data_IF_492042049675
#
_entry.id   IF_492042049675
#
_cell.length_a   1.000
_cell.length_b   1.000
_cell.length_c   1.000
_cell.angle_alpha   90.00
_cell.angle_beta   90.00
_cell.angle_gamma   90.00
#
_symmetry.space_group_name_H-M   'P 1'
#
loop_
_entity.id
_entity.type
_entity.pdbx_description
1 polymer ?
#
# COMPACT_ATOMS: atom_id res chain seq x y z
N UNK A 1 39.51 -23.59 72.75
CA UNK A 1 38.12 -23.58 72.08
C UNK A 1 38.14 -22.47 70.96
N UNK A 2 38.42 -23.00 69.91
CA UNK A 2 38.07 -22.23 68.36
C UNK A 2 37.32 -22.17 67.29
N UNK A 3 37.11 -21.58 67.48
CA UNK A 3 34.99 -21.47 66.85
C UNK A 3 35.39 -21.29 65.01
N UNK A 4 35.23 -22.28 64.34
CA UNK A 4 35.19 -22.12 62.93
C UNK A 4 34.07 -21.23 62.57
N UNK A 5 34.27 -20.26 61.82
CA UNK A 5 33.14 -19.36 61.50
C UNK A 5 33.06 -20.02 59.89
N UNK A 6 31.59 -20.52 59.39
CA UNK A 6 31.23 -21.02 58.26
C UNK A 6 30.98 -20.09 57.49
N UNK A 7 31.54 -19.55 56.62
CA UNK A 7 31.49 -18.54 55.58
C UNK A 7 30.44 -18.89 54.53
N UNK A 8 29.43 -19.14 54.44
CA UNK A 8 28.39 -19.32 53.41
C UNK A 8 28.34 -18.36 52.02
N UNK A 9 28.92 -18.78 50.71
CA UNK A 9 28.60 -17.66 49.67
C UNK A 9 27.31 -17.97 49.26
N UNK A 10 26.11 -17.10 49.23
CA UNK A 10 25.29 -16.55 48.58
C UNK A 10 25.32 -16.68 47.23
N UNK A 11 25.23 -17.22 46.00
CA UNK A 11 25.62 -17.05 44.92
C UNK A 11 24.33 -17.00 44.03
N UNK A 12 24.32 -15.45 44.50
CA UNK A 12 22.63 -14.72 43.65
C UNK A 12 22.78 -15.16 42.47
N UNK A 13 22.35 -16.04 41.84
CA UNK A 13 21.34 -16.59 40.35
C UNK A 13 21.10 -15.63 39.85
N UNK A 14 21.82 -14.98 38.54
CA UNK A 14 20.90 -13.76 37.91
C UNK A 14 20.08 -14.84 36.21
N UNK A 15 19.21 -15.18 37.10
CA UNK A 15 18.19 -15.68 35.75
C UNK A 15 17.76 -14.33 35.11
N UNK A 16 18.86 -14.43 33.78
CA UNK A 16 18.45 -13.55 32.92
C UNK A 16 17.35 -13.87 32.64
N UNK A 17 15.92 -13.23 32.58
CA UNK A 17 14.84 -13.46 31.60
C UNK A 17 15.08 -13.36 30.22
N UNK A 18 14.83 -14.35 29.34
CA UNK A 18 14.78 -14.11 28.30
C UNK A 18 13.36 -14.05 27.82
N UNK A 19 13.07 -12.51 27.38
CA UNK A 19 11.57 -12.00 26.75
C UNK A 19 11.83 -13.01 25.49
N UNK A 20 10.16 -13.22 25.53
CA UNK A 20 9.65 -14.27 24.08
C UNK A 20 9.85 -13.11 23.05
N UNK A 21 9.30 -13.43 21.87
CA UNK A 21 9.43 -12.77 21.14
C UNK A 21 7.82 -12.04 21.51
N UNK A 22 6.76 -12.33 21.63
CA UNK A 22 5.60 -11.58 21.69
C UNK A 22 5.79 -10.17 22.78
N UNK A 23 6.69 -10.83 24.09
CA UNK A 23 7.07 -10.03 25.08
C UNK A 23 8.00 -8.61 24.01
N UNK A 24 8.89 -8.92 23.28
CA UNK A 24 9.62 -7.84 22.99
C UNK A 24 8.69 -6.84 21.73
N UNK A 25 7.89 -7.55 21.07
CA UNK A 25 7.36 -6.82 20.43
C UNK A 25 6.27 -5.96 20.79
N UNK A 26 5.75 -6.31 22.09
CA UNK A 26 4.59 -5.70 23.13
C UNK A 26 4.95 -4.21 23.77
N UNK A 27 6.30 -4.77 24.20
CA UNK A 27 7.50 -3.56 24.69
C UNK A 27 8.31 -2.36 23.85
N UNK A 28 8.46 -2.98 22.52
CA UNK A 28 9.32 -2.35 21.44
C UNK A 28 8.65 -1.64 20.34
N UNK A 29 7.55 -2.45 19.98
CA UNK A 29 6.96 -2.39 18.72
C UNK A 29 5.64 -1.41 18.99
N UNK A 30 5.08 -1.85 20.09
CA UNK A 30 3.76 -1.61 20.32
C UNK A 30 3.82 -0.22 20.91
N UNK A 31 4.61 0.38 21.03
CA UNK A 31 4.58 1.44 21.62
C UNK A 31 4.52 2.81 20.46
N UNK A 32 4.11 2.64 19.16
CA UNK A 32 3.73 3.54 17.94
C UNK A 32 3.16 2.68 17.11
N UNK A 33 3.07 0.66 16.81
CA UNK A 33 2.31 0.20 16.01
C UNK A 33 0.91 0.32 16.92
N UNK A 34 0.00 -0.11 16.31
CA UNK A 34 -1.28 -1.34 16.95
C UNK A 34 -1.15 -2.49 16.36
N UNK A 35 -1.28 -3.43 17.35
CA UNK A 35 -0.75 -4.72 17.27
C UNK A 35 -2.31 -5.57 16.89
N UNK A 36 -3.24 -5.08 17.33
CA UNK A 36 -4.48 -5.26 16.77
C UNK A 36 -5.39 -4.65 15.45
N UNK A 37 -6.05 -5.64 14.97
CA UNK A 37 -7.05 -4.95 13.59
C UNK A 37 -7.51 -3.80 13.93
N UNK A 38 -7.01 -3.05 13.37
CA UNK A 38 -7.84 -1.39 13.20
C UNK A 38 -9.44 -1.63 12.94
N UNK A 39 -10.13 -0.59 13.75
CA UNK A 39 -11.68 -0.40 13.18
C UNK A 39 -11.41 0.50 11.96
N UNK A 40 -12.54 0.67 11.01
CA UNK A 40 -12.18 1.99 10.12
C UNK A 40 -12.06 3.48 10.70
N UNK A 41 -12.80 3.40 12.10
CA UNK A 41 -12.54 4.90 12.50
C UNK A 41 -11.35 5.32 13.54
N UNK A 42 -10.61 4.20 13.82
CA UNK A 42 -9.31 4.64 14.51
C UNK A 42 -8.63 4.89 13.41
N UNK A 43 -8.50 4.34 12.05
CA UNK A 43 -7.30 4.64 11.01
C UNK A 43 -6.91 6.05 11.15
N UNK A 44 -7.59 7.35 10.72
CA UNK A 44 -7.53 8.45 10.63
C UNK A 44 -6.54 9.51 11.88
N UNK A 45 -6.45 8.48 12.88
CA UNK A 45 -6.05 8.68 14.17
C UNK A 45 -4.39 8.09 14.69
N UNK A 46 -4.24 6.87 13.87
CA UNK A 46 -2.71 6.11 14.46
C UNK A 46 -1.83 7.00 13.90
N UNK A 47 -0.91 7.18 14.48
CA UNK A 47 0.53 7.49 14.55
C UNK A 47 1.50 6.80 13.90
N UNK A 48 1.17 5.40 13.49
CA UNK A 48 1.90 4.78 12.42
C UNK A 48 0.92 3.73 12.02
N UNK A 49 1.22 3.17 10.81
CA UNK A 49 0.80 2.18 10.13
C UNK A 49 0.87 0.90 11.28
N UNK A 50 -0.66 -0.07 11.45
CA UNK A 50 -0.97 -1.19 12.42
C UNK A 50 0.18 -2.43 11.85
N UNK A 51 0.66 -2.98 12.65
CA UNK A 51 1.71 -4.07 12.48
C UNK A 51 1.39 -5.64 11.57
N UNK A 52 0.03 -5.68 11.47
CA UNK A 52 -0.89 -6.23 10.71
C UNK A 52 -0.59 -5.49 8.88
N UNK A 53 -0.85 -4.34 8.57
CA UNK A 53 -0.44 -3.51 7.74
C UNK A 53 0.84 -3.43 6.69
N UNK A 54 1.83 -3.53 7.72
CA UNK A 54 3.17 -3.49 7.44
C UNK A 54 3.65 -4.80 7.07
N UNK A 55 3.16 -5.93 8.01
CA UNK A 55 3.73 -7.53 7.45
C UNK A 55 2.50 -8.20 6.19
N UNK A 56 1.65 -7.39 6.09
CA UNK A 56 0.83 -7.50 4.57
C UNK A 56 2.04 -7.08 3.46
N UNK A 57 2.57 -5.94 3.70
CA UNK A 57 2.92 -5.32 2.71
C UNK A 57 4.80 -5.58 2.70
N UNK A 58 5.02 -6.33 3.71
CA UNK A 58 6.65 -7.09 4.01
C UNK A 58 6.48 -7.94 2.77
N UNK A 59 5.52 -9.10 3.43
CA UNK A 59 5.02 -10.36 2.33
C UNK A 59 4.51 -10.19 0.90
N UNK A 60 3.93 -9.29 0.26
CA UNK A 60 3.31 -9.08 -0.59
C UNK A 60 5.04 -8.61 -1.59
N UNK A 61 6.01 -8.04 -0.97
CA UNK A 61 7.25 -7.39 -1.31
C UNK A 61 8.37 -8.98 -1.70
N UNK A 62 8.22 -9.67 -0.77
CA UNK A 62 9.30 -10.86 -0.17
C UNK A 62 8.37 -12.15 0.00
N UNK A 63 9.14 -12.94 -0.63
CA UNK A 63 8.27 -14.41 -0.45
C UNK A 63 9.08 -15.33 0.38
N UNK A 64 10.05 -14.91 0.77
CA UNK A 64 11.26 -16.20 1.72
C UNK A 64 11.32 -15.57 3.18
N UNK A 65 11.52 -16.33 4.15
CA UNK A 65 11.87 -15.60 5.22
C UNK A 65 13.18 -14.99 5.48
N UNK A 66 14.29 -15.45 4.90
CA UNK A 66 15.42 -14.59 5.84
C UNK A 66 15.63 -13.41 4.88
N UNK A 67 15.17 -12.96 3.66
CA UNK A 67 14.72 -12.34 3.27
C UNK A 67 14.02 -11.15 4.10
N UNK A 68 12.76 -10.84 4.50
CA UNK A 68 12.13 -10.74 5.42
C UNK A 68 13.14 -10.22 6.72
N UNK A 69 13.49 -11.43 7.52
CA UNK A 69 14.54 -11.10 8.95
C UNK A 69 15.74 -9.94 8.37
N UNK A 70 15.79 -10.34 7.35
CA UNK A 70 17.33 -9.39 6.96
C UNK A 70 16.68 -7.47 6.82
N UNK A 71 15.13 -7.95 5.91
CA UNK A 71 14.71 -6.25 5.90
C UNK A 71 14.20 -6.35 7.23
N UNK A 72 13.44 -6.95 8.02
CA UNK A 72 13.05 -6.48 9.45
C UNK A 72 13.94 -5.78 10.16
N UNK A 73 15.20 -6.16 10.60
CA UNK A 73 16.32 -5.92 11.28
C UNK A 73 17.26 -4.65 10.59
N UNK A 74 17.18 -4.60 9.68
CA UNK A 74 17.94 -3.59 8.78
C UNK A 74 17.05 -2.06 8.99
N UNK A 75 16.13 -2.30 8.86
CA UNK A 75 14.71 -1.18 8.78
C UNK A 75 14.76 -0.65 10.50
N UNK A 76 14.25 -1.44 11.23
CA UNK A 76 14.37 -1.44 12.56
C UNK A 76 15.21 -0.18 13.29
N UNK A 77 16.67 -0.76 13.14
CA UNK A 77 18.23 0.07 13.24
C UNK A 77 18.18 1.17 12.10
N UNK A 78 18.14 0.95 10.83
CA UNK A 78 18.38 1.75 9.78
C UNK A 78 17.03 2.41 9.04
N UNK A 79 16.28 2.95 9.48
CA UNK A 79 14.96 2.89 8.80
C UNK A 79 15.07 4.57 7.57
N UNK A 80 15.13 4.22 6.68
CA UNK A 80 14.86 5.51 5.63
C UNK A 80 13.66 5.11 4.55
N UNK A 81 13.04 6.41 4.28
CA UNK A 81 11.54 6.77 3.38
C UNK A 81 12.31 5.55 1.98
N UNK A 82 13.34 5.32 1.72
CA UNK A 82 13.34 4.83 -0.07
C UNK A 82 13.51 3.23 0.57
N UNK A 83 13.46 2.82 1.63
CA UNK A 83 13.60 1.78 2.30
C UNK A 83 11.76 0.68 2.60
N UNK A 84 11.56 1.69 2.70
CA UNK A 84 10.17 0.75 3.29
C UNK A 84 9.54 0.28 2.13
N UNK A 85 8.67 -0.84 2.68
CA UNK A 85 7.77 -1.45 2.05
C UNK A 85 6.53 -1.03 1.53
N UNK A 86 6.04 0.25 2.75
CA UNK A 86 4.47 0.58 2.59
C UNK A 86 4.70 1.69 1.42
N UNK A 87 3.60 1.84 0.83
CA UNK A 87 3.30 2.72 -0.09
C UNK A 87 4.06 4.33 0.53
N UNK A 88 4.75 4.92 -1.23
CA UNK A 88 4.94 6.27 -0.70
C UNK A 88 4.23 7.04 -0.03
N UNK A 89 2.60 7.40 -0.09
CA UNK A 89 1.85 8.30 0.11
C UNK A 89 1.60 7.77 1.86
N UNK A 90 2.04 6.63 2.61
CA UNK A 90 1.94 5.97 3.72
C UNK A 90 3.45 6.61 4.37
N UNK A 91 4.56 6.86 3.92
CA UNK A 91 5.29 7.09 4.16
C UNK A 91 5.60 9.15 4.34
N UNK A 92 4.96 9.36 3.83
CA UNK A 92 4.34 10.84 3.42
C UNK A 92 3.38 11.07 4.89
N UNK A 93 2.71 10.31 5.31
CA UNK A 93 1.37 9.95 6.28
C UNK A 93 1.83 9.85 7.58
N UNK A 94 2.92 8.75 7.89
CA UNK A 94 3.33 8.33 9.10
C UNK A 94 4.49 9.02 8.91
N UNK A 95 5.78 9.40 8.24
CA UNK A 95 6.64 9.68 8.30
C UNK A 95 7.95 8.29 8.16
N UNK A 96 8.76 8.50 8.82
CA UNK A 96 9.85 7.47 8.77
C UNK A 96 9.76 6.98 10.34
N UNK A 97 9.92 5.55 10.41
CA UNK A 97 10.32 4.85 11.72
C UNK A 97 11.18 4.93 12.51
N UNK A 98 11.44 5.58 13.89
CA UNK A 98 12.49 5.69 14.57
C UNK A 98 13.45 5.13 14.71
N UNK A 99 14.44 5.32 14.54
CA UNK A 99 15.53 4.27 14.44
C UNK A 99 15.71 3.64 16.07
N UNK A 100 15.87 2.49 16.52
CA UNK A 100 15.71 1.43 17.80
C UNK A 100 17.55 1.17 17.81
N UNK A 101 18.39 1.51 16.64
CA UNK A 101 19.46 1.83 17.36
C UNK A 101 19.89 1.73 18.45
N UNK A 102 20.84 0.68 19.39
CA UNK A 102 21.39 0.64 20.71
C UNK A 102 20.10 0.14 21.63
N UNK A 103 19.20 0.56 21.19
CA UNK A 103 17.90 -0.04 22.33
C UNK A 103 17.22 -1.36 22.33
N UNK A 104 18.09 -1.92 20.79
CA UNK A 104 17.50 -2.94 20.62
C UNK A 104 18.78 -3.98 19.91
N UNK A 105 18.72 -5.07 20.72
CA UNK A 105 19.86 -6.14 20.40
C UNK A 105 19.19 -6.96 19.11
N UNK A 106 21.14 -7.58 18.29
CA UNK A 106 20.12 -8.39 17.25
C UNK A 106 19.65 -9.69 17.64
N UNK A 107 19.72 -10.21 18.92
CA UNK A 107 18.87 -11.55 19.39
C UNK A 107 17.65 -11.42 19.59
N UNK A 108 17.38 -9.89 19.85
CA UNK A 108 15.60 -9.57 20.15
C UNK A 108 15.41 -8.89 18.95
N UNK A 109 16.28 -8.23 17.86
CA UNK A 109 15.53 -8.30 16.43
C UNK A 109 15.29 -9.57 15.84
N UNK A 110 16.32 -11.04 16.07
CA UNK A 110 16.23 -11.86 15.56
C UNK A 110 14.53 -12.58 16.26
N UNK A 111 14.11 -12.49 17.50
CA UNK A 111 12.85 -12.82 18.03
C UNK A 111 11.70 -12.43 17.64
N UNK A 112 12.03 -10.60 17.30
CA UNK A 112 10.89 -10.24 16.88
C UNK A 112 10.40 -10.35 15.61
N UNK A 113 11.37 -10.81 14.54
CA UNK A 113 11.06 -11.02 12.89
C UNK A 113 10.88 -12.13 13.16
N UNK A 114 11.05 -13.55 13.76
CA UNK A 114 10.56 -14.50 13.72
C UNK A 114 9.28 -14.25 14.06
N UNK A 115 8.78 -13.71 15.38
CA UNK A 115 7.30 -14.10 15.62
C UNK A 115 6.66 -12.64 14.76
N UNK A 116 7.06 -11.08 13.94
CA UNK A 116 6.37 -10.48 13.13
C UNK A 116 6.04 -11.80 12.02
N UNK A 117 6.88 -12.09 11.61
CA UNK A 117 6.76 -13.40 10.47
C UNK A 117 5.71 -14.62 10.20
N UNK A 118 5.87 -14.67 11.98
CA UNK A 118 4.75 -15.96 12.18
C UNK A 118 3.28 -15.61 12.38
N UNK A 119 2.98 -14.42 13.06
CA UNK A 119 1.92 -13.90 13.66
C UNK A 119 1.49 -12.83 12.18
N UNK A 120 1.85 -12.17 11.74
CA UNK A 120 1.11 -11.79 11.21
C UNK A 120 1.72 -11.56 9.65
N UNK A 121 0.59 -11.04 8.48
CA UNK A 121 -0.87 -10.31 9.18
C UNK A 121 -1.23 -12.07 9.28
N UNK A 122 -2.85 -11.32 10.19
CA UNK A 122 -3.18 -12.43 10.57
C UNK A 122 -4.62 -12.73 9.67
N UNK A 123 -4.86 -13.96 9.07
CA UNK A 123 -5.87 -14.67 8.27
C UNK A 123 -7.12 -13.66 7.94
N UNK A 124 -7.71 -12.91 9.03
CA UNK A 124 -8.71 -12.43 9.44
C UNK A 124 -8.51 -10.91 8.98
N UNK A 125 -7.08 -10.18 9.17
CA UNK A 125 -6.93 -9.16 8.23
C UNK A 125 -6.69 -9.29 6.96
N UNK A 126 -6.44 -10.31 6.67
CA UNK A 126 -6.27 -10.65 4.87
C UNK A 126 -7.28 -10.86 4.03
N UNK A 127 -8.38 -11.32 4.91
CA UNK A 127 -10.07 -11.61 4.20
C UNK A 127 -10.36 -10.41 4.34
N UNK A 128 -10.26 -9.37 5.52
CA UNK A 128 -11.03 -8.26 5.69
C UNK A 128 -10.48 -7.63 4.11
N UNK A 129 -8.96 -7.53 4.24
CA UNK A 129 -8.25 -6.45 2.80
C UNK A 129 -8.55 -7.14 1.70
N UNK A 130 -8.82 -8.30 1.57
CA UNK A 130 -9.08 -9.24 0.33
C UNK A 130 -10.96 -8.72 -0.29
N UNK A 131 -11.87 -8.28 0.93
CA UNK A 131 -13.11 -7.60 0.67
C UNK A 131 -13.14 -6.46 0.52
N UNK A 132 -12.21 -5.89 0.91
CA UNK A 132 -12.00 -4.52 0.38
C UNK A 132 -11.59 -3.76 -0.94
N UNK A 133 -10.61 -4.73 -1.65
CA UNK A 133 -10.20 -4.85 -2.75
C UNK A 133 -11.30 -5.08 -3.37
N UNK A 134 -12.33 -6.18 -3.25
CA UNK A 134 -13.19 -6.20 -4.12
C UNK A 134 -14.19 -5.29 -3.87
N UNK A 135 -14.70 -5.05 -3.25
CA UNK A 135 -15.81 -3.87 -2.78
C UNK A 135 -15.08 -2.81 -3.79
N UNK A 136 -14.00 -2.53 -3.61
CA UNK A 136 -13.29 -1.11 -4.19
C UNK A 136 -13.25 -1.36 -5.67
N UNK A 137 -13.11 -2.64 -6.06
CA UNK A 137 -12.92 -3.11 -7.33
C UNK A 137 -14.47 -3.10 -8.28
N UNK A 138 -15.39 -2.95 -7.63
CA UNK A 138 -16.89 -3.54 -7.68
C UNK A 138 -16.82 -1.91 -8.09
N UNK A 139 -16.91 -0.92 -7.20
CA UNK A 139 -17.23 0.46 -7.18
C UNK A 139 -16.53 0.91 -8.03
N UNK A 140 -15.42 0.97 -8.45
CA UNK A 140 -14.43 1.33 -9.72
C UNK A 140 -15.02 0.98 -10.73
N UNK A 141 -15.44 -0.46 -10.44
CA UNK A 141 -16.20 -0.64 -12.26
C UNK A 141 -17.45 0.00 -12.59
N UNK A 142 -18.18 0.52 -11.75
CA UNK A 142 -19.79 0.84 -11.67
C UNK A 142 -19.66 2.29 -11.72
N UNK A 143 -18.44 3.22 -11.68
CA UNK A 143 -18.10 4.28 -11.50
C UNK A 143 -17.12 4.88 -12.67
N UNK A 144 -16.58 3.60 -13.58
CA UNK A 144 -15.41 3.95 -14.89
C UNK A 144 -15.99 5.10 -15.27
N UNK A 145 -15.51 5.81 -16.12
CA UNK A 145 -15.43 6.70 -17.20
C UNK A 145 -14.75 6.41 -18.26
N UNK A 146 -14.01 5.04 -18.18
CA UNK A 146 -13.59 4.07 -18.92
C UNK A 146 -14.53 3.18 -20.56
N UNK A 147 -13.88 3.17 -21.29
CA UNK A 147 -15.01 2.42 -22.11
C UNK A 147 -14.91 1.13 -22.21
N UNK A 148 -13.38 0.93 -21.79
CA UNK A 148 -12.54 -0.31 -21.71
C UNK A 148 -12.19 -0.75 -20.35
N UNK A 149 -12.68 -1.24 -19.60
CA UNK A 149 -12.27 -1.55 -18.25
C UNK A 149 -11.95 -3.19 -17.51
N UNK A 150 -10.64 -3.50 -18.28
CA UNK A 150 -10.70 -4.49 -18.27
C UNK A 150 -9.09 -4.41 -17.21
N UNK A 151 -8.93 -5.50 -16.20
CA UNK A 151 -7.98 -5.74 -15.23
C UNK A 151 -6.55 -6.00 -15.90
N UNK A 152 -6.68 -6.24 -17.29
CA UNK A 152 -4.71 -6.14 -18.17
C UNK A 152 -4.61 -4.68 -18.55
N UNK A 153 -5.50 -3.51 -17.89
CA UNK A 153 -5.03 -1.98 -18.43
C UNK A 153 -4.52 -1.58 -17.05
N UNK A 154 -3.15 -1.35 -16.50
CA UNK A 154 -3.09 -0.72 -15.63
C UNK A 154 -3.11 0.80 -15.67
N UNK A 155 -3.51 1.00 -14.11
CA UNK A 155 -3.10 2.50 -13.85
C UNK A 155 -1.90 3.13 -13.35
N UNK A 156 -1.41 2.72 -14.24
CA UNK A 156 0.35 3.60 -14.66
C UNK A 156 0.46 4.62 -13.46
N UNK A 157 -0.27 5.79 -13.63
CA UNK A 157 -0.07 6.74 -13.14
C UNK A 157 -0.24 6.51 -11.55
N UNK A 158 -1.13 5.49 -10.76
CA UNK A 158 -1.41 5.41 -9.44
C UNK A 158 -0.29 4.61 -8.73
N UNK A 159 -0.45 3.48 -9.83
CA UNK A 159 0.91 2.50 -9.87
C UNK A 159 2.49 3.49 -9.25
N UNK A 160 2.90 4.14 -10.57
CA UNK A 160 4.10 5.08 -10.08
C UNK A 160 3.90 6.07 -8.32
N UNK A 161 3.10 6.56 -8.83
CA UNK A 161 2.70 7.59 -7.37
C UNK A 161 3.21 7.18 -6.19
N UNK A 162 2.37 5.49 -6.06
CA UNK A 162 2.83 4.67 -5.04
C UNK A 162 4.29 3.75 -4.68
N UNK A 163 4.73 4.13 -5.58
CA UNK A 163 5.98 3.56 -5.64
C UNK A 163 7.71 4.10 -5.86
N UNK A 164 7.39 5.95 -6.31
CA UNK A 164 8.10 6.86 -6.77
C UNK A 164 9.52 7.00 -6.40
N UNK A 165 9.47 6.86 -4.53
CA UNK A 165 10.22 7.53 -4.36
C UNK A 165 11.20 6.14 -3.71
N UNK A 166 10.63 4.94 -3.93
CA UNK A 166 11.47 3.75 -3.56
C UNK A 166 12.91 3.76 -4.50
N UNK A 167 13.83 3.41 -3.70
CA UNK A 167 15.28 3.33 -4.00
C UNK A 167 15.32 1.96 -5.25
N UNK A 168 14.35 0.73 -5.19
CA UNK A 168 14.66 -0.36 -6.20
C UNK A 168 13.76 0.87 -7.57
N UNK A 169 12.75 1.66 -7.27
CA UNK A 169 12.34 1.85 -8.56
C UNK A 169 13.27 3.05 -9.35
N UNK A 170 14.24 3.54 -8.45
CA UNK A 170 15.69 4.27 -9.01
C UNK A 170 15.21 5.63 -10.37
N UNK A 171 13.55 6.34 -9.96
CA UNK A 171 13.03 6.90 -10.77
C UNK A 171 14.16 8.48 -11.05
N UNK A 172 14.88 8.70 -12.28
CA UNK A 172 15.50 10.13 -12.03
C UNK A 172 15.11 11.44 -11.90
N UNK A 173 15.25 12.09 -11.44
CA UNK A 173 14.21 13.85 -11.77
C UNK A 173 13.84 14.06 -12.96
N UNK A 174 14.53 13.40 -13.95
CA UNK A 174 14.23 14.04 -15.38
C UNK A 174 12.74 13.03 -15.60
N UNK A 175 13.31 11.64 -15.46
CA UNK A 175 11.60 10.85 -15.54
C UNK A 175 10.84 11.26 -14.36
N UNK A 176 10.85 11.84 -13.25
CA UNK A 176 9.69 12.10 -12.49
C UNK A 176 9.03 13.56 -13.04
N UNK A 177 10.05 14.06 -13.49
CA UNK A 177 9.14 15.61 -14.46
C UNK A 177 8.23 15.21 -15.58
N UNK A 178 8.77 14.00 -16.39
CA UNK A 178 7.50 13.49 -17.63
C UNK A 178 6.95 12.95 -17.16
N UNK A 179 6.86 11.85 -16.37
CA UNK A 179 5.38 11.75 -15.88
C UNK A 179 4.84 12.32 -15.04
N UNK A 180 5.07 13.59 -14.39
CA UNK A 180 4.33 14.53 -13.90
C UNK A 180 3.63 14.57 -14.54
N UNK A 181 4.12 15.44 -15.85
CA UNK A 181 3.19 16.27 -17.47
C UNK A 181 2.30 15.04 -18.06
N UNK A 182 2.32 13.90 -18.13
CA UNK A 182 2.17 13.21 -18.54
C UNK A 182 0.08 12.77 -17.34
N UNK A 183 0.98 12.50 -16.16
CA UNK A 183 -0.13 12.96 -15.08
C UNK A 183 -0.72 13.59 -15.14
N UNK A 184 -0.76 15.06 -15.17
CA UNK A 184 -1.62 16.55 -15.32
C UNK A 184 -2.20 15.93 -16.16
N UNK A 185 -1.93 16.16 -17.26
CA UNK A 185 -2.98 15.99 -18.56
C UNK A 185 -3.81 15.04 -18.45
N UNK A 186 -3.45 13.70 -17.82
CA UNK A 186 -4.72 11.88 -18.83
C UNK A 186 -5.59 12.32 -17.35
N UNK A 187 -5.08 12.95 -16.16
CA UNK A 187 -6.01 13.22 -14.86
C UNK A 187 -6.85 14.50 -15.39
N UNK A 188 -6.52 15.48 -16.03
CA UNK A 188 -7.23 16.94 -16.40
C UNK A 188 -8.24 16.41 -17.35
N UNK A 189 -8.34 15.22 -18.55
CA UNK A 189 -8.82 15.05 -19.40
C UNK A 189 -9.44 13.92 -18.92
N UNK A 190 -9.52 12.74 -17.87
CA UNK A 190 -10.39 11.85 -17.24
C UNK A 190 -11.12 13.20 -16.55
N UNK A 191 -11.06 13.56 -15.41
CA UNK A 191 -11.79 14.25 -14.63
C UNK A 191 -12.84 15.15 -15.50
N UNK A 192 -12.36 16.10 -16.50
CA UNK A 192 -13.53 16.90 -17.57
C UNK A 192 -14.44 15.79 -17.98
N UNK A 193 -13.85 14.36 -18.95
CA UNK A 193 -14.93 13.88 -19.22
C UNK A 193 -15.64 12.75 -18.23
N UNK A 194 -15.18 12.68 -17.20
CA UNK A 194 -15.85 12.16 -15.82
C UNK A 194 -16.69 12.50 -15.84
N UNK A 195 -16.95 13.82 -15.18
CA UNK A 195 -17.61 15.31 -15.44
C UNK A 195 -19.24 15.62 -16.03
N UNK A 196 -18.22 15.39 -17.25
CA UNK A 196 -19.80 15.08 -18.68
C UNK A 196 -20.80 13.89 -18.67
N UNK A 197 -19.73 12.76 -18.37
CA UNK A 197 -20.34 11.54 -18.93
C UNK A 197 -21.99 11.38 -17.59
N UNK A 198 -21.18 12.30 -16.05
CA UNK A 198 -21.88 11.57 -15.22
C UNK A 198 -23.48 12.77 -15.09
N UNK A 199 -23.06 14.36 -15.89
CA UNK A 199 -23.98 14.69 -16.00
C UNK A 199 -25.06 13.83 -16.83
N UNK A 200 -24.60 13.29 -18.21
CA UNK A 200 -25.05 13.06 -19.18
C UNK A 200 -26.09 11.68 -19.15
N UNK A 201 -25.49 11.04 -18.05
CA UNK A 201 -25.87 9.85 -17.21
C UNK A 201 -27.27 9.97 -15.88
N UNK A 202 -26.81 11.41 -15.53
CA UNK A 202 -27.76 12.03 -14.72
C UNK A 202 -28.94 12.51 -15.28
N UNK A 203 -29.20 13.53 -16.56
CA UNK A 203 -29.88 13.39 -17.55
C UNK A 203 -30.96 12.33 -18.47
N UNK A 204 -30.06 11.48 -18.40
CA UNK A 204 -30.89 9.89 -19.28
C UNK A 204 -31.73 9.31 -18.00
N UNK A 205 -31.14 9.33 -16.80
CA UNK A 205 -31.93 8.40 -15.89
C UNK A 205 -33.60 9.70 -15.65
N UNK A 206 -33.03 10.72 -15.60
CA UNK A 206 -33.90 11.52 -15.35
C UNK A 206 -35.46 11.52 -16.27
N UNK A 207 -35.17 11.52 -17.92
CA UNK A 207 -35.81 11.33 -18.81
C UNK A 207 -36.55 10.53 -18.83
N UNK A 208 -35.88 9.25 -18.53
CA UNK A 208 -36.13 7.34 -18.20
C UNK A 208 -37.65 7.89 -17.28
N UNK A 209 -37.60 8.71 -16.19
CA UNK A 209 -38.52 8.27 -15.21
C UNK A 209 -39.64 9.85 -15.15
N UNK A 210 -39.45 10.61 -16.22
CA UNK A 210 -40.61 11.60 -16.10
C UNK A 210 -41.42 11.16 -17.02
N UNK A 211 -41.29 10.14 -18.12
CA UNK A 211 -42.71 9.79 -19.02
C UNK A 211 -42.92 10.57 -19.81
N UNK A 212 -41.97 11.39 -20.24
CA UNK A 212 -42.05 12.58 -21.39
C UNK A 212 -40.86 11.96 -23.02
N UNK A 213 -40.13 11.25 -22.83
CA UNK A 213 -39.07 11.02 -23.72
C UNK A 213 -39.37 9.11 -24.54
N UNK A 214 -39.82 9.09 -25.90
CA UNK A 214 -39.49 8.14 -26.33
C UNK A 214 -38.26 7.31 -26.50
N UNK A 215 -37.68 6.43 -26.04
CA UNK A 215 -36.56 5.54 -25.74
C UNK A 215 -35.60 5.91 -26.91
N UNK A 216 -35.98 6.38 -28.34
CA UNK A 216 -35.74 6.86 -29.60
C UNK A 216 -34.47 8.36 -29.42
N UNK A 217 -35.49 9.34 -28.19
CA UNK A 217 -34.33 10.39 -28.27
C UNK A 217 -33.75 10.14 -27.27
N UNK A 218 -33.00 8.90 -26.62
CA UNK A 218 -32.45 8.85 -25.99
C UNK A 218 -31.17 8.13 -26.10
N UNK A 219 -30.79 7.95 -27.37
CA UNK A 219 -29.97 7.24 -28.51
C UNK A 219 -29.15 8.24 -28.43
N UNK A 220 -29.49 9.29 -28.96
CA UNK A 220 -27.86 10.27 -28.53
C UNK A 220 -27.09 10.93 -27.80
N UNK A 221 -27.98 10.66 -26.30
CA UNK A 221 -27.11 10.45 -24.83
C UNK A 221 -26.15 9.50 -24.87
N UNK A 222 -26.94 8.29 -24.76
CA UNK A 222 -26.25 7.16 -24.68
C UNK A 222 -25.07 6.87 -26.10
N UNK A 223 -24.97 7.54 -27.08
CA UNK A 223 -24.38 7.86 -28.13
C UNK A 223 -23.14 8.70 -27.51
N UNK A 224 -23.25 9.77 -27.22
CA UNK A 224 -22.63 10.82 -26.42
C UNK A 224 -21.52 10.27 -25.33
N UNK A 225 -22.56 9.48 -24.35
CA UNK A 225 -22.11 9.13 -23.49
C UNK A 225 -20.38 8.13 -23.97
N UNK A 226 -20.78 7.46 -24.54
CA UNK A 226 -20.18 6.21 -25.10
C UNK A 226 -18.55 6.80 -26.13
N UNK A 227 -19.17 7.91 -27.01
CA UNK A 227 -18.21 8.74 -27.42
C UNK A 227 -16.87 9.08 -26.26
N UNK A 228 -17.69 9.53 -25.03
CA UNK A 228 -16.43 10.72 -24.21
C UNK A 228 -15.81 8.99 -23.27
N UNK A 229 -16.58 8.05 -23.15
CA UNK A 229 -16.17 7.05 -22.37
C UNK A 229 -14.97 6.57 -23.56
N UNK A 230 -15.11 6.33 -25.10
CA UNK A 230 -14.18 5.77 -25.96
C UNK A 230 -12.93 6.70 -25.73
N UNK A 231 -13.14 8.11 -25.86
CA UNK A 231 -12.20 9.26 -25.75
C UNK A 231 -11.27 9.16 -24.65
N UNK A 232 -11.69 8.78 -23.46
CA UNK A 232 -11.31 8.58 -21.77
C UNK A 232 -10.06 7.52 -22.54
N UNK A 233 -11.21 6.24 -22.56
CA UNK A 233 -9.86 4.93 -23.10
C UNK A 233 -8.74 5.79 -23.96
N UNK A 234 -9.01 6.12 -24.78
CA UNK A 234 -7.86 6.31 -25.81
C UNK A 234 -6.81 6.97 -24.99
N UNK A 235 -7.13 8.19 -24.21
CA UNK A 235 -6.50 8.91 -23.10
C UNK A 235 -5.46 7.77 -22.07
N UNK A 236 -6.02 6.87 -21.64
CA UNK A 236 -5.40 6.24 -21.24
C UNK A 236 -4.16 5.10 -21.78
N UNK A 237 -4.71 4.74 -23.10
CA UNK A 237 -4.01 3.87 -23.56
C UNK A 237 -2.85 4.78 -24.10
N UNK A 238 -2.91 6.22 -24.29
CA UNK A 238 -1.69 6.84 -24.41
C UNK A 238 -1.12 7.00 -23.26
N UNK A 239 -1.29 7.46 -22.17
CA UNK A 239 -0.46 7.34 -20.94
C UNK A 239 -0.18 5.91 -20.42
N UNK A 240 -0.14 5.19 -20.50
CA UNK A 240 0.33 3.68 -20.49
C UNK A 240 1.28 3.76 -21.47
N UNK A 241 0.91 3.92 -22.53
CA UNK A 241 2.33 3.92 -23.97
C UNK A 241 3.52 5.34 -23.40
N UNK A 242 3.23 6.14 -23.52
CA UNK A 242 4.26 7.24 -23.01
C UNK A 242 4.69 7.53 -21.46
N UNK A 243 4.04 6.07 -20.71
CA UNK A 243 4.96 5.93 -19.53
C UNK A 243 5.68 5.11 -19.51
N UNK A 244 5.40 3.98 -20.22
CA UNK A 244 6.59 2.55 -20.70
C UNK A 244 7.55 3.39 -21.55
N UNK A 245 7.38 4.36 -22.63
CA UNK A 245 8.92 5.00 -23.09
C UNK A 245 9.06 5.49 -22.09
N UNK A 246 9.39 6.17 -20.98
CA UNK A 246 10.38 6.70 -20.04
C UNK A 246 10.85 5.77 -18.96
N UNK A 247 9.87 4.83 -18.75
CA UNK A 247 10.97 3.78 -18.20
C UNK A 247 12.02 2.81 -18.29
N UNK A 248 12.52 1.99 -18.00
CA UNK A 248 13.58 1.28 -17.98
C UNK A 248 13.01 -0.36 -17.77
N UNK A 249 13.05 -1.15 -18.62
CA UNK A 249 13.29 -2.77 -18.48
C UNK A 249 12.85 -2.96 -17.25
N UNK A 250 13.93 -2.60 -16.16
CA UNK A 250 14.05 -2.78 -14.51
C UNK A 250 12.82 -2.18 -13.79
N UNK A 251 12.82 -1.01 -14.20
CA UNK A 251 12.02 0.02 -13.54
C UNK A 251 10.61 -0.81 -13.88
N UNK A 252 9.77 -0.71 -15.21
CA UNK A 252 9.07 -2.25 -15.45
C UNK A 252 8.42 -3.41 -14.83
N UNK A 253 9.93 -3.93 -14.61
CA UNK A 253 9.71 -5.29 -13.91
C UNK A 253 9.43 -5.24 -12.53
N UNK A 254 9.87 -3.99 -11.89
CA UNK A 254 9.97 -3.80 -10.30
C UNK A 254 8.25 -3.35 -10.15
N UNK A 255 7.42 -2.89 -11.27
CA UNK A 255 6.23 -2.83 -11.10
C UNK A 255 4.92 -3.72 -11.54
N UNK A 256 5.64 -4.73 -12.29
CA UNK A 256 5.05 -6.19 -12.53
C UNK A 256 3.77 -6.70 -11.23
N UNK A 257 4.85 -6.85 -10.07
CA UNK A 257 3.84 -7.45 -9.31
C UNK A 257 2.99 -6.63 -8.51
N UNK A 258 3.19 -5.19 -8.94
CA UNK A 258 1.95 -4.49 -8.00
C UNK A 258 1.27 -3.69 -9.43
N UNK A 259 1.42 -4.38 -10.42
CA UNK A 259 0.24 -4.05 -11.38
C UNK A 259 -0.59 -5.43 -11.30
N UNK A 260 -1.56 -4.93 -10.91
CA UNK A 260 -3.16 -6.34 -10.67
C UNK A 260 -3.37 -7.60 -12.22
N UNK A 261 -2.62 -7.68 -12.83
CA UNK A 261 -2.36 -8.80 -13.27
C UNK A 261 -2.35 -9.99 -12.96
N UNK A 262 -3.68 -10.63 -12.31
CA UNK A 262 -3.93 -11.44 -11.53
C UNK A 262 -5.44 -11.70 -11.85
#
# INVERSE_FOLDING_TARGET
MIKKSILTAVIIGIDILYASGVDLVKSKCATCHMLEKPTASMIPELKAPPMEAVMYHTKLVMNDQETMKAFIADYVINPEAKKSVCESNKVQQYGVMPSLKGSISQEELSKISDYLIEHYPSKAFVDMINEIQRNDKMNALQNSPFLINKEALPHMTKLLIKHWDKQTLGLSDEQKKKLLIIRHHTIGEVQKAKRNIDTLETELMEALFMDEESPKSLDNKVDAIAKLKASVTKVHIRCIAETLEILDDEQINYLLPFWEYK
#
